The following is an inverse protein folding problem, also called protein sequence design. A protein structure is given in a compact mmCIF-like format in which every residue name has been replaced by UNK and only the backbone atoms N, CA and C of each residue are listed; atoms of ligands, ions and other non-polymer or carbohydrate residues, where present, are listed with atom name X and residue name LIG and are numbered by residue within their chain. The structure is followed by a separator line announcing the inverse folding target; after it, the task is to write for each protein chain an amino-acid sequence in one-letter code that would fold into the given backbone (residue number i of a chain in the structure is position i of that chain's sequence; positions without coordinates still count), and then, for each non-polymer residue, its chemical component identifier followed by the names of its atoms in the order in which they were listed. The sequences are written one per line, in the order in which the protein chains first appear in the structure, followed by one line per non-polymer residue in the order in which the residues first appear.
data_IF_612459655865
#
_entry.id   IF_612459655865
#
_cell.length_a   1.000
_cell.length_b   1.000
_cell.length_c   1.000
_cell.angle_alpha   90.00
_cell.angle_beta   90.00
_cell.angle_gamma   90.00
#
_symmetry.space_group_name_H-M   'P 1'
#
loop_
_entity.id
_entity.type
_entity.pdbx_description
1 polymer ?
#
# COMPACT_ATOMS: atom_id res chain seq x y z
N UNK A 1 1.15 -22.13 -1.65
CA UNK A 1 0.21 -21.64 -0.82
C UNK A 1 -0.77 -20.32 -1.46
N UNK A 2 -0.16 -19.69 -2.61
CA UNK A 2 -0.97 -18.44 -3.11
C UNK A 2 -1.42 -19.02 -4.23
N UNK A 3 -1.05 -20.36 -5.23
CA UNK A 3 -1.55 -20.83 -6.12
C UNK A 3 -2.06 -21.83 -6.15
N UNK A 4 -1.81 -22.35 -4.93
CA UNK A 4 -2.08 -23.98 -4.94
C UNK A 4 -3.82 -24.02 -4.85
N UNK A 5 -4.40 -24.79 -5.07
CA UNK A 5 -5.98 -24.82 -5.84
C UNK A 5 -6.57 -23.62 -6.27
N UNK A 6 -5.39 -22.93 -6.96
CA UNK A 6 -6.14 -22.03 -7.54
C UNK A 6 -6.94 -23.07 -8.96
N UNK A 7 -7.95 -22.29 -9.35
CA UNK A 7 -8.78 -22.55 -10.26
C UNK A 7 -7.81 -21.55 -11.67
N UNK A 8 -8.23 -22.48 -12.85
CA UNK A 8 -7.52 -22.28 -14.24
C UNK A 8 -8.09 -20.89 -14.73
N UNK A 9 -8.91 -20.39 -14.01
CA UNK A 9 -9.06 -19.15 -14.26
C UNK A 9 -8.55 -18.13 -13.12
N UNK A 10 -7.96 -18.08 -12.36
CA UNK A 10 -8.09 -17.66 -10.88
C UNK A 10 -9.47 -17.39 -10.17
N UNK A 11 -8.85 -17.12 -8.90
CA UNK A 11 -9.99 -16.58 -7.72
C UNK A 11 -10.35 -15.64 -8.87
N UNK A 12 -11.91 -15.59 -8.49
CA UNK A 12 -12.80 -14.39 -8.52
C UNK A 12 -12.70 -13.75 -7.53
N UNK A 13 -12.58 -12.53 -7.37
CA UNK A 13 -12.17 -11.55 -6.22
C UNK A 13 -14.01 -10.24 -6.45
N UNK A 14 -14.04 -10.60 -5.01
CA UNK A 14 -15.80 -9.55 -4.94
C UNK A 14 -14.82 -8.08 -4.75
N UNK A 15 -14.79 -6.76 -5.21
CA UNK A 15 -14.26 -5.67 -4.86
C UNK A 15 -14.86 -4.58 -4.29
N UNK A 16 -16.18 -4.85 -4.03
CA UNK A 16 -17.19 -4.04 -2.85
C UNK A 16 -17.03 -4.61 -1.53
N UNK A 17 -17.04 -6.17 -1.46
CA UNK A 17 -16.28 -6.59 -0.23
C UNK A 17 -14.86 -6.43 0.05
N UNK A 18 -14.40 -6.74 -0.99
CA UNK A 18 -13.31 -6.71 -1.26
C UNK A 18 -12.55 -7.97 -0.93
N UNK A 19 -13.45 -9.11 -1.02
CA UNK A 19 -13.87 -10.78 -0.20
C UNK A 19 -12.75 -11.61 -1.20
N UNK A 20 -12.18 -12.54 -1.29
CA UNK A 20 -11.79 -13.44 -1.87
C UNK A 20 -11.80 -14.82 -1.26
N UNK A 21 -12.08 -15.88 -1.87
CA UNK A 21 -12.22 -17.42 -1.55
C UNK A 21 -10.81 -17.83 -1.39
N UNK A 22 -9.69 -17.21 -1.42
CA UNK A 22 -8.29 -17.90 -1.33
C UNK A 22 -7.94 -18.13 -0.10
N UNK A 23 -6.84 -19.03 0.08
CA UNK A 23 -6.85 -19.71 1.79
C UNK A 23 -6.27 -18.10 2.36
N UNK A 24 -5.32 -17.52 1.75
CA UNK A 24 -4.67 -16.76 2.50
C UNK A 24 -5.56 -15.20 3.05
N UNK A 25 -6.84 -15.17 2.49
CA UNK A 25 -7.93 -14.47 2.93
C UNK A 25 -8.79 -14.99 4.09
N UNK A 26 -8.75 -16.31 4.35
CA UNK A 26 -9.31 -17.21 4.89
C UNK A 26 -8.74 -17.05 6.24
N UNK A 27 -7.32 -17.13 6.60
CA UNK A 27 -5.95 -17.11 7.29
C UNK A 27 -6.30 -15.44 7.78
N UNK A 28 -5.54 -14.30 7.19
CA UNK A 28 -5.06 -13.27 7.14
C UNK A 28 -5.79 -12.23 7.03
N UNK A 29 -7.12 -12.03 6.61
CA UNK A 29 -8.43 -11.13 6.04
C UNK A 29 -7.81 -10.10 4.56
N UNK A 30 -6.63 -10.79 3.90
CA UNK A 30 -5.93 -10.19 3.07
C UNK A 30 -5.53 -11.06 2.21
N UNK A 31 -5.32 -11.19 1.01
CA UNK A 31 -4.67 -11.79 -0.05
C UNK A 31 -3.77 -11.02 -1.06
N UNK A 32 -2.80 -11.15 -2.29
CA UNK A 32 -2.30 -10.79 -2.98
C UNK A 32 -3.36 -10.42 -4.04
N UNK A 33 -3.98 -11.71 -4.33
CA UNK A 33 -5.32 -11.65 -5.63
C UNK A 33 -6.15 -10.18 -5.36
N UNK A 34 -6.34 -10.15 -3.96
CA UNK A 34 -7.33 -8.76 -3.65
C UNK A 34 -6.58 -7.44 -3.64
N UNK A 35 -5.11 -7.39 -3.85
CA UNK A 35 -4.14 -6.32 -3.35
C UNK A 35 -3.93 -5.97 -5.02
N UNK A 36 -4.03 -7.49 -5.93
CA UNK A 36 -3.61 -6.97 -7.51
C UNK A 36 -5.06 -6.81 -7.99
N UNK A 37 -6.27 -6.76 -7.66
CA UNK A 37 -7.42 -6.53 -8.42
C UNK A 37 -7.70 -5.09 -7.49
N UNK A 38 -7.56 -4.70 -6.38
CA UNK A 38 -7.25 -3.51 -6.40
C UNK A 38 -6.07 -2.35 -6.77
N UNK A 39 -4.83 -2.88 -7.15
CA UNK A 39 -4.18 -2.08 -8.02
C UNK A 39 -4.67 -1.78 -9.22
N UNK A 40 -5.24 -3.04 -10.04
CA UNK A 40 -5.61 -2.70 -11.22
C UNK A 40 -6.64 -2.07 -11.51
N UNK A 41 -7.37 -1.77 -10.55
CA UNK A 41 -8.63 -0.62 -10.36
C UNK A 41 -8.31 0.32 -9.98
N UNK A 42 -7.02 0.82 -9.61
CA UNK A 42 -7.04 2.13 -8.93
C UNK A 42 -7.23 2.61 -7.68
N UNK A 43 -8.40 1.20 -7.07
CA UNK A 43 -8.45 1.66 -5.90
C UNK A 43 -7.71 1.36 -4.28
N UNK A 44 -8.02 2.28 -3.58
CA UNK A 44 -7.13 2.82 -2.71
C UNK A 44 -7.07 1.40 -1.62
N UNK A 45 -5.72 0.93 -1.24
CA UNK A 45 -5.57 -0.41 -0.45
C UNK A 45 -5.55 0.51 1.23
N UNK A 46 -6.03 -0.10 2.07
CA UNK A 46 -6.07 -0.31 3.53
C UNK A 46 -4.74 0.10 4.16
N UNK A 47 -4.04 0.86 4.69
CA UNK A 47 -2.82 0.69 5.13
C UNK A 47 -1.46 1.08 4.03
N UNK A 48 -2.15 1.38 2.89
CA UNK A 48 -0.98 1.41 1.80
C UNK A 48 -1.18 2.82 1.42
N UNK A 49 -0.35 3.66 1.69
CA UNK A 49 -0.38 5.25 1.31
C UNK A 49 -0.47 5.17 0.26
N UNK A 50 -1.15 6.16 -1.08
CA UNK A 50 -0.89 6.55 -1.88
C UNK A 50 0.08 7.37 -2.64
N UNK A 51 1.23 7.55 -1.75
CA UNK A 51 2.43 8.35 -1.95
C UNK A 51 3.20 7.78 -2.71
N UNK A 52 3.54 9.22 -3.22
CA UNK A 52 5.45 9.01 -4.11
C UNK A 52 6.09 7.81 -3.88
N UNK A 53 6.48 6.63 -3.75
CA UNK A 53 7.41 5.79 -2.91
C UNK A 53 8.87 6.38 -3.65
N UNK A 54 9.75 7.05 -3.18
CA UNK A 54 10.86 7.46 -3.48
C UNK A 54 11.89 7.27 -2.99
N UNK A 55 12.81 6.59 -3.54
CA UNK A 55 13.94 5.74 -2.57
C UNK A 55 14.68 6.78 -2.03
N UNK A 56 14.84 7.17 -0.41
CA UNK A 56 15.70 7.82 0.05
C UNK A 56 17.22 7.43 0.09
N UNK A 57 17.82 8.38 -0.81
CA UNK A 57 19.50 8.31 -0.53
C UNK A 57 19.88 8.77 1.09
N UNK A 58 20.13 7.72 2.24
CA UNK A 58 20.45 7.75 3.21
C UNK A 58 22.20 8.21 3.29
N UNK A 59 22.69 8.33 2.05
CA UNK A 59 24.20 9.12 2.16
C UNK A 59 23.83 10.58 2.40
N UNK A 60 22.84 11.22 1.65
CA UNK A 60 22.65 12.43 1.62
C UNK A 60 21.93 12.81 2.77
N UNK A 61 23.04 12.98 3.55
CA UNK A 61 22.58 14.34 4.91
C UNK A 61 21.46 14.86 4.74
N UNK A 62 20.40 14.84 4.82
CA UNK A 62 19.12 15.73 5.06
C UNK A 62 19.86 16.83 5.75
N UNK A 63 19.88 18.37 4.29
CA UNK A 63 20.26 19.41 4.99
C UNK A 63 18.78 19.97 5.98
N UNK A 64 19.33 20.24 7.04
CA UNK A 64 17.99 20.79 8.17
C UNK A 64 16.90 21.92 7.30
N UNK A 65 15.84 22.07 7.90
CA UNK A 65 14.48 22.89 7.21
C UNK A 65 15.30 24.18 7.16
N UNK A 66 15.31 25.06 6.06
CA UNK A 66 15.39 26.41 6.09
C UNK A 66 15.59 27.36 7.44
N UNK A 67 16.73 27.82 8.33
CA UNK A 67 16.43 28.10 9.29
C UNK A 67 15.28 29.36 9.60
N UNK A 68 14.62 29.90 8.31
CA UNK A 68 13.80 30.91 7.87
C UNK A 68 12.30 30.20 8.15
N UNK A 69 12.18 29.14 8.65
CA UNK A 69 11.02 28.15 8.63
C UNK A 69 11.33 27.11 9.73
N UNK A 70 11.60 27.78 11.04
CA UNK A 70 11.27 27.42 11.81
C UNK A 70 10.49 28.14 12.71
N UNK A 71 9.84 27.46 13.94
CA UNK A 71 8.72 28.27 14.57
C UNK A 71 9.57 29.66 15.63
N UNK A 72 10.84 29.47 15.77
CA UNK A 72 12.05 30.17 16.48
C UNK A 72 12.39 31.29 16.30
N UNK A 73 11.58 31.51 14.83
CA UNK A 73 12.15 32.48 13.98
C UNK A 73 10.74 33.97 14.04
N UNK A 74 9.73 33.66 14.46
CA UNK A 74 8.69 34.31 15.00
C UNK A 74 8.88 35.76 15.59
N UNK A 75 9.51 36.35 15.05
CA UNK A 75 9.66 37.77 16.21
C UNK A 75 8.38 38.40 16.01
N UNK A 76 7.25 37.75 17.35
CA UNK A 76 6.44 38.39 17.64
C UNK A 76 5.72 37.92 19.22
#
# INVERSE_FOLDING_TARGET
METFEQPVGGWRVDMESKFCPCRSWYKYRMCVHVLAALRATGRPVVGHENGKKRFANRSRKRKGRAPAVGPALAYE
#
